data_IF_471040256239
#
_entry.id   IF_471040256239
#
_cell.length_a   1.000
_cell.length_b   1.000
_cell.length_c   1.000
_cell.angle_alpha   90.00
_cell.angle_beta   90.00
_cell.angle_gamma   90.00
#
_symmetry.space_group_name_H-M   'P 1'
#
loop_
_entity.id
_entity.type
_entity.pdbx_description
1 polymer ?
#
# COMPACT_ATOMS: atom_id res chain seq x y z
N UNK A 1 3.76 37.51 -4.65
CA UNK A 1 2.45 36.46 -5.27
C UNK A 1 1.87 36.30 -4.29
N UNK A 2 0.46 36.84 -4.18
CA UNK A 2 -0.45 36.54 -3.41
C UNK A 2 -1.24 35.23 -3.49
N UNK A 3 -1.88 34.91 -1.97
CA UNK A 3 -2.80 33.96 -2.04
C UNK A 3 -3.84 34.34 -1.98
N UNK A 4 -4.72 33.18 -2.74
CA UNK A 4 -6.03 33.62 -2.59
C UNK A 4 -6.88 32.55 -2.14
N UNK A 5 -7.40 32.95 -1.21
CA UNK A 5 -8.53 31.44 -0.80
C UNK A 5 -9.84 31.64 -1.26
N UNK A 6 -10.09 29.93 -1.45
CA UNK A 6 -11.24 29.62 -1.30
C UNK A 6 -12.89 30.20 -1.45
N UNK A 7 -13.88 29.53 -2.16
CA UNK A 7 -15.28 29.95 -2.57
C UNK A 7 -15.78 28.38 -2.72
N UNK A 8 -16.58 27.77 -1.93
CA UNK A 8 -17.36 26.77 -1.93
C UNK A 8 -18.45 27.17 -3.31
N UNK A 9 -19.29 25.83 -3.96
CA UNK A 9 -20.29 25.48 -4.44
C UNK A 9 -20.99 24.60 -3.82
N UNK A 10 -22.36 24.52 -3.45
CA UNK A 10 -23.00 23.28 -2.51
C UNK A 10 -23.94 22.92 -3.74
N UNK A 11 -24.12 21.32 -4.39
CA UNK A 11 -24.78 20.90 -4.39
C UNK A 11 -26.44 20.78 -5.48
N UNK A 12 -26.44 20.62 -6.28
CA UNK A 12 -28.20 20.01 -6.32
C UNK A 12 -27.83 18.76 -7.54
N UNK A 13 -28.80 17.58 -6.64
CA UNK A 13 -29.03 16.58 -7.71
C UNK A 13 -30.07 16.38 -8.31
N UNK A 14 -30.30 16.09 -9.26
CA UNK A 14 -31.63 15.62 -9.87
C UNK A 14 -32.45 13.92 -9.77
N UNK A 15 -33.61 14.26 -9.40
CA UNK A 15 -34.36 13.26 -8.36
C UNK A 15 -35.10 12.75 -10.09
N UNK A 16 -34.91 11.27 -10.69
CA UNK A 16 -35.04 10.46 -11.88
C UNK A 16 -36.02 9.46 -11.30
N UNK A 17 -37.76 9.21 -11.42
CA UNK A 17 -38.71 8.44 -11.09
C UNK A 17 -38.68 6.88 -12.11
N UNK A 18 -38.05 6.20 -12.27
CA UNK A 18 -39.03 4.92 -13.38
C UNK A 18 -40.35 4.83 -13.71
N UNK A 19 -40.16 3.74 -14.33
CA UNK A 19 -40.81 2.69 -14.17
C UNK A 19 -40.42 1.17 -14.03
N UNK A 20 -41.33 0.45 -13.53
CA UNK A 20 -41.28 -0.88 -13.53
C UNK A 20 -41.17 -2.20 -14.69
N UNK A 21 -40.60 -3.16 -14.66
CA UNK A 21 -41.00 -4.44 -15.23
C UNK A 21 -40.79 -6.05 -14.77
N UNK A 22 -41.57 -7.03 -15.04
CA UNK A 22 -42.14 -7.79 -14.01
C UNK A 22 -41.20 -8.92 -13.45
N UNK A 23 -41.92 -9.44 -12.22
CA UNK A 23 -41.26 -10.36 -11.60
C UNK A 23 -40.88 -11.89 -12.48
N UNK A 24 -39.90 -12.50 -12.37
CA UNK A 24 -39.55 -13.58 -12.35
C UNK A 24 -39.18 -14.46 -10.96
N UNK A 25 -39.84 -14.75 -10.21
CA UNK A 25 -39.49 -15.79 -9.02
C UNK A 25 -39.00 -16.47 -9.46
N UNK A 26 -37.41 -17.19 -9.81
CA UNK A 26 -36.50 -18.26 -9.11
C UNK A 26 -36.20 -18.00 -7.65
N UNK A 27 -36.08 -19.44 -6.70
CA UNK A 27 -35.14 -19.01 -5.37
C UNK A 27 -34.05 -19.70 -5.72
N UNK A 28 -32.97 -17.90 -6.60
CA UNK A 28 -31.79 -18.45 -6.31
C UNK A 28 -31.20 -18.26 -4.63
N UNK A 29 -30.80 -19.48 -4.37
CA UNK A 29 -30.24 -19.25 -2.95
C UNK A 29 -28.93 -18.45 -3.46
N UNK A 30 -28.70 -17.54 -3.38
CA UNK A 30 -27.34 -16.49 -3.41
C UNK A 30 -26.60 -16.39 -1.85
N UNK A 31 -25.57 -17.18 -2.34
CA UNK A 31 -24.90 -17.39 -0.69
C UNK A 31 -24.46 -15.44 -0.56
N UNK A 32 -25.10 -15.49 0.58
CA UNK A 32 -24.93 -14.24 1.73
C UNK A 32 -23.44 -13.78 1.21
N UNK A 33 -23.41 -12.68 0.80
CA UNK A 33 -21.45 -12.31 0.95
C UNK A 33 -21.19 -12.24 2.41
N UNK A 34 -20.97 -13.31 3.02
CA UNK A 34 -20.09 -13.35 4.32
C UNK A 34 -19.07 -12.02 3.98
N UNK A 35 -19.47 -11.24 5.20
CA UNK A 35 -18.16 -9.73 5.15
C UNK A 35 -16.55 -10.64 5.22
N UNK A 36 -16.02 -11.17 4.47
CA UNK A 36 -14.68 -11.27 4.27
C UNK A 36 -14.01 -9.91 5.06
N UNK A 37 -13.79 -10.12 5.72
CA UNK A 37 -12.65 -8.82 6.05
C UNK A 37 -11.96 -8.10 5.35
N UNK A 38 -11.46 -7.05 4.92
CA UNK A 38 -10.15 -6.62 4.30
C UNK A 38 -9.07 -7.05 4.76
N UNK A 39 -8.28 -7.96 3.77
CA UNK A 39 -7.24 -7.99 3.94
C UNK A 39 -6.21 -6.69 4.14
N UNK A 40 -6.43 -6.06 5.06
CA UNK A 40 -4.97 -4.81 5.16
C UNK A 40 -3.83 -5.80 5.52
N UNK A 41 -2.98 -4.61 4.36
CA UNK A 41 -1.56 -5.39 4.03
C UNK A 41 -0.67 -4.21 4.03
N UNK A 42 1.08 -4.19 4.53
CA UNK A 42 1.45 -2.99 4.73
C UNK A 42 2.77 -3.73 3.50
N UNK A 43 3.00 -3.05 2.90
CA UNK A 43 4.39 -3.62 1.40
C UNK A 43 5.15 -2.61 1.43
N UNK A 44 6.58 -3.60 0.97
CA UNK A 44 7.68 -2.97 0.80
C UNK A 44 7.67 -3.03 -0.91
N UNK A 45 8.31 -2.43 -1.79
CA UNK A 45 8.59 -2.10 -2.93
C UNK A 45 9.45 -1.38 -3.58
N UNK A 46 10.53 -2.08 -3.95
CA UNK A 46 11.90 -1.51 -4.62
C UNK A 46 11.51 -1.76 -6.27
N UNK A 47 11.98 -0.26 -6.48
CA UNK A 47 12.44 0.21 -8.24
C UNK A 47 13.18 -0.79 -9.03
N UNK A 48 13.40 -0.99 -9.86
CA UNK A 48 14.55 -1.66 -10.53
C UNK A 48 15.33 -0.77 -11.68
N UNK A 49 14.63 0.19 -11.91
CA UNK A 49 15.58 1.20 -12.81
C UNK A 49 16.29 2.48 -11.39
N UNK A 50 17.50 3.11 -12.29
CA UNK A 50 17.99 3.54 -11.09
C UNK A 50 17.09 4.86 -11.81
N UNK A 51 17.13 6.24 -10.88
CA UNK A 51 17.71 6.12 -9.19
C UNK A 51 16.96 4.97 -8.44
N UNK A 52 17.51 3.87 -7.86
CA UNK A 52 16.67 2.44 -7.28
C UNK A 52 16.48 3.15 -6.10
N UNK A 53 15.15 2.79 -5.68
CA UNK A 53 14.16 3.67 -4.57
C UNK A 53 13.79 2.42 -3.93
N UNK A 54 13.00 2.75 -2.42
CA UNK A 54 12.29 2.09 -2.48
C UNK A 54 10.65 2.74 -1.83
N UNK A 55 9.87 1.87 -2.35
CA UNK A 55 8.43 2.47 -1.49
C UNK A 55 7.50 1.83 -0.17
N UNK A 56 7.52 1.98 0.94
CA UNK A 56 6.09 1.52 1.85
C UNK A 56 5.06 1.86 2.11
N UNK A 57 3.96 0.92 1.46
CA UNK A 57 2.68 1.35 1.69
C UNK A 57 1.34 0.53 2.19
N UNK A 58 0.35 1.12 2.23
CA UNK A 58 -0.60 0.29 2.99
C UNK A 58 -1.61 0.26 1.52
N UNK A 59 -2.58 -1.40 1.52
CA UNK A 59 -3.62 -2.06 0.61
C UNK A 59 -4.27 -2.85 1.65
N UNK A 60 -5.46 -3.25 0.95
CA UNK A 60 -6.44 -4.15 0.99
C UNK A 60 -6.52 -4.98 -0.55
N UNK A 61 -6.04 -4.70 -1.52
CA UNK A 61 -5.37 -5.66 -2.81
C UNK A 61 -4.22 -4.86 -3.29
N UNK A 62 -2.59 -6.35 -2.70
CA UNK A 62 -1.57 -5.77 -3.66
C UNK A 62 -1.19 -5.52 -4.89
N UNK A 63 -2.10 -6.84 -5.21
CA UNK A 63 -1.31 -7.43 -6.72
C UNK A 63 -2.20 -5.92 -7.48
N UNK A 64 -3.53 -5.47 -7.68
CA UNK A 64 -4.31 -3.89 -7.84
C UNK A 64 -3.50 -2.79 -7.80
N UNK A 65 -2.47 -3.01 -6.27
CA UNK A 65 -2.00 -1.85 -5.95
C UNK A 65 -0.34 -1.74 -7.04
N UNK A 66 -0.03 -2.97 -6.70
CA UNK A 66 1.21 -2.96 -7.95
C UNK A 66 1.36 -2.24 -9.01
N UNK A 67 0.30 -3.04 -9.91
CA UNK A 67 -0.40 -2.58 -11.01
C UNK A 67 -0.58 -1.09 -11.18
N UNK A 68 -1.11 -0.46 -10.19
CA UNK A 68 -1.18 1.06 -10.42
C UNK A 68 0.04 1.74 -10.13
N UNK A 69 1.42 1.35 -9.17
CA UNK A 69 2.71 1.52 -9.30
C UNK A 69 3.06 2.02 -10.60
N UNK A 70 3.00 0.46 -11.24
CA UNK A 70 3.84 0.52 -12.32
C UNK A 70 2.97 1.17 -13.61
N UNK A 71 1.67 1.54 -13.34
CA UNK A 71 1.18 2.43 -14.29
C UNK A 71 0.39 1.54 -15.25
N UNK A 72 0.01 0.27 -14.91
CA UNK A 72 -0.88 -0.61 -15.66
C UNK A 72 -2.17 0.00 -15.56
N UNK A 73 -2.46 0.38 -14.43
CA UNK A 73 -3.84 0.98 -13.67
C UNK A 73 -3.65 2.51 -13.20
N UNK A 74 -4.68 2.90 -13.13
CA UNK A 74 -5.22 4.41 -12.83
C UNK A 74 -5.09 4.25 -11.30
N UNK A 75 -4.53 5.83 -10.42
CA UNK A 75 -4.94 6.03 -9.12
C UNK A 75 -3.37 5.55 -8.43
N UNK A 76 -1.88 5.47 -9.18
CA UNK A 76 -0.41 4.74 -8.84
C UNK A 76 -0.37 6.35 -7.64
N UNK A 77 0.40 6.60 -6.68
CA UNK A 77 0.53 7.22 -5.97
C UNK A 77 2.24 7.94 -6.57
N UNK A 78 1.96 9.53 -6.83
CA UNK A 78 2.73 10.40 -7.76
C UNK A 78 4.37 10.32 -7.17
N UNK A 79 4.69 9.76 -6.36
CA UNK A 79 5.76 9.28 -5.76
C UNK A 79 6.94 8.16 -6.68
N UNK A 80 6.04 7.23 -6.71
CA UNK A 80 6.49 6.09 -7.43
C UNK A 80 6.05 6.38 -9.06
N UNK A 81 5.41 6.87 -9.65
CA UNK A 81 5.42 7.20 -11.01
C UNK A 81 7.56 7.20 -11.96
N UNK A 82 8.42 7.84 -11.51
CA UNK A 82 9.54 7.80 -11.53
C UNK A 82 10.62 7.02 -11.06
N UNK A 83 9.95 5.52 -10.58
CA UNK A 83 10.44 4.81 -10.48
C UNK A 83 10.07 3.48 -11.18
N UNK A 84 9.26 3.18 -11.57
CA UNK A 84 8.72 1.84 -12.87
C UNK A 84 10.03 1.51 -13.36
N UNK A 85 9.93 0.29 -13.41
CA UNK A 85 8.83 -0.41 -13.01
C UNK A 85 9.47 -0.81 -11.40
N UNK A 86 7.93 -0.97 -10.36
CA UNK A 86 8.48 -1.69 -9.32
C UNK A 86 8.38 -3.03 -8.95
N UNK A 87 8.63 -3.80 -8.15
CA UNK A 87 8.88 -4.75 -7.53
C UNK A 87 8.59 -5.18 -6.59
N UNK A 88 7.68 -6.24 -5.61
CA UNK A 88 7.91 -6.63 -4.73
C UNK A 88 8.47 -7.51 -3.59
N UNK A 89 9.76 -6.28 -2.64
CA UNK A 89 9.85 -6.90 -1.63
C UNK A 89 9.45 -7.66 -0.56
N UNK A 90 8.59 -7.21 0.18
CA UNK A 90 8.03 -7.58 1.95
C UNK A 90 6.58 -7.06 1.61
N UNK A 91 5.75 -8.58 2.04
CA UNK A 91 4.15 -7.89 2.72
C UNK A 91 4.40 -8.10 3.55
N UNK A 92 3.69 -7.70 4.39
CA UNK A 92 3.19 -7.76 6.17
C UNK A 92 1.66 -7.81 6.34
N UNK A 93 0.76 -9.07 6.16
CA UNK A 93 -0.53 -9.57 6.49
C UNK A 93 -0.52 -9.76 8.04
N UNK A 94 -2.43 -9.70 7.86
CA UNK A 94 -2.63 -10.01 9.33
C UNK A 94 -3.32 -8.80 10.18
N UNK A 95 -3.50 -7.78 9.59
CA UNK A 95 -4.06 -6.58 10.07
C UNK A 95 -5.04 -6.62 10.22
N UNK A 96 -6.17 -6.41 11.54
CA UNK A 96 -7.47 -6.36 12.23
C UNK A 96 -7.94 -5.09 11.19
N UNK A 97 -7.31 -4.00 10.92
CA UNK A 97 -7.41 -2.93 10.46
C UNK A 97 -7.08 -1.82 9.51
N UNK A 98 -7.40 -0.81 8.80
CA UNK A 98 -6.66 -0.01 8.21
C UNK A 98 -5.61 0.98 8.82
N UNK A 99 -6.42 1.12 10.07
CA UNK A 99 -5.70 1.62 11.31
C UNK A 99 -4.28 1.52 11.91
N UNK A 100 -4.44 0.23 12.32
CA UNK A 100 -3.88 -0.80 12.71
C UNK A 100 -2.43 -0.54 11.28
N UNK A 101 -2.61 -1.02 10.09
CA UNK A 101 -1.92 -1.07 8.85
C UNK A 101 -0.68 0.30 8.99
N UNK A 102 -1.99 1.69 9.03
CA UNK A 102 -1.21 2.46 8.79
C UNK A 102 -0.47 3.11 9.94
N UNK A 103 -0.87 2.82 11.21
CA UNK A 103 0.36 2.79 12.49
C UNK A 103 1.73 1.91 12.26
N UNK A 104 1.71 0.91 11.49
CA UNK A 104 2.43 0.19 11.35
C UNK A 104 3.16 0.75 10.39
N UNK A 105 3.15 1.18 9.02
CA UNK A 105 3.37 1.36 8.06
C UNK A 105 3.68 3.47 8.34
N UNK A 106 3.60 3.82 9.24
CA UNK A 106 4.00 5.42 9.95
C UNK A 106 5.36 4.70 10.72
N UNK A 107 5.20 4.03 11.47
CA UNK A 107 6.35 3.50 12.62
C UNK A 107 7.46 2.83 11.85
N UNK A 108 7.31 1.89 10.48
CA UNK A 108 8.53 1.03 9.93
C UNK A 108 9.10 2.70 9.07
N UNK A 109 8.42 3.88 8.57
CA UNK A 109 8.90 4.74 8.21
C UNK A 109 9.54 5.72 8.97
N UNK A 110 9.13 5.85 9.97
CA UNK A 110 9.82 6.86 11.02
C UNK A 110 11.14 6.25 11.48
N UNK A 111 11.08 4.95 11.74
CA UNK A 111 12.40 4.27 12.50
C UNK A 111 13.78 4.43 11.35
N UNK A 112 12.71 3.73 10.44
CA UNK A 112 13.86 3.43 8.77
C UNK A 112 14.42 5.28 8.56
N UNK A 113 13.87 6.72 8.98
CA UNK A 113 14.20 7.63 8.37
C UNK A 113 15.53 8.29 9.70
N UNK A 114 15.06 7.63 11.15
CA UNK A 114 16.13 7.73 12.13
C UNK A 114 17.60 7.39 11.94
N UNK A 115 17.29 6.24 11.22
CA UNK A 115 18.57 4.98 11.44
C UNK A 115 19.77 5.61 10.33
N UNK A 116 20.79 5.86 10.57
CA UNK A 116 21.97 6.47 9.75
C UNK A 116 21.73 5.51 8.66
N UNK A 117 21.91 6.10 7.38
CA UNK A 117 22.61 5.39 6.15
C UNK A 117 23.83 5.68 5.61
N UNK A 118 24.09 4.03 6.00
CA UNK A 118 25.86 4.17 5.77
C UNK A 118 25.76 4.24 4.07
N UNK A 119 26.49 4.88 3.52
CA UNK A 119 26.78 4.95 2.17
C UNK A 119 27.55 3.91 1.36
N UNK A 120 27.02 3.29 0.95
CA UNK A 120 27.67 2.00 0.07
C UNK A 120 28.04 2.44 -1.15
N UNK A 121 29.12 2.61 -1.62
CA UNK A 121 30.36 3.18 -2.71
C UNK A 121 29.71 2.16 -4.04
N UNK A 122 29.30 0.76 -3.86
CA UNK A 122 29.02 -0.11 -4.85
C UNK A 122 27.54 0.10 -5.16
N UNK A 123 27.34 -0.49 -6.98
CA UNK A 123 26.09 -0.33 -7.64
C UNK A 123 25.65 -1.79 -6.43
N UNK A 124 24.87 -1.91 -5.90
CA UNK A 124 24.38 -3.00 -5.30
C UNK A 124 22.95 -3.49 -6.22
N UNK A 125 22.14 -2.63 -6.70
CA UNK A 125 21.44 -2.86 -7.35
C UNK A 125 19.98 -2.91 -6.17
N UNK A 126 20.34 -1.86 -4.78
CA UNK A 126 19.60 -1.38 -3.95
C UNK A 126 19.22 -2.56 -3.05
N UNK A 127 20.20 -3.47 -2.87
CA UNK A 127 20.47 -4.21 -1.92
C UNK A 127 20.61 -3.82 -0.56
N UNK A 128 21.38 -2.59 -0.27
CA UNK A 128 21.53 -1.75 0.70
C UNK A 128 20.03 -0.99 1.09
N UNK A 129 19.69 -0.77 0.15
CA UNK A 129 18.32 -0.07 0.69
C UNK A 129 17.21 -1.13 1.24
N UNK A 130 17.43 -2.60 0.94
CA UNK A 130 16.64 -3.25 1.15
C UNK A 130 16.95 -3.82 2.55
N UNK A 131 18.62 -3.78 2.40
CA UNK A 131 18.80 -4.12 3.84
C UNK A 131 18.80 -3.20 5.17
N UNK A 132 18.70 -1.71 5.11
CA UNK A 132 18.00 -0.62 5.56
C UNK A 132 16.92 -0.74 6.27
N UNK A 133 15.62 -1.21 5.40
CA UNK A 133 14.51 -1.14 5.39
C UNK A 133 14.29 -2.40 6.48
N UNK A 134 14.81 -3.44 6.21
CA UNK A 134 14.77 -5.00 7.13
C UNK A 134 15.80 -4.38 8.75
N UNK A 135 16.24 -3.74 8.22
CA UNK A 135 16.95 -3.51 10.05
C UNK A 135 16.08 -2.29 10.93
N UNK A 136 15.20 -1.78 9.63
CA UNK A 136 14.11 -1.02 10.20
C UNK A 136 13.37 -1.85 11.28
N UNK A 137 12.70 -2.78 10.04
CA UNK A 137 11.37 -3.54 10.11
C UNK A 137 11.63 -4.40 11.49
N UNK A 138 13.05 -4.86 12.26
CA UNK A 138 13.05 -5.25 12.99
C UNK A 138 13.28 -4.91 14.01
N UNK A 139 13.62 -3.94 14.23
CA UNK A 139 13.68 -2.72 15.36
C UNK A 139 11.28 -2.12 15.28
N UNK A 140 11.04 -2.64 14.16
CA UNK A 140 9.69 -1.94 14.76
C UNK A 140 8.85 -3.39 15.13
N UNK A 141 9.23 -4.71 15.14
CA UNK A 141 8.91 -5.99 15.27
C UNK A 141 9.30 -6.29 17.22
N UNK A 142 10.48 -5.30 17.43
CA UNK A 142 10.64 -5.53 19.00
C UNK A 142 9.98 -4.42 19.59
N UNK A 143 9.31 -3.45 19.00
CA UNK A 143 8.82 -2.59 19.84
C UNK A 143 7.26 -2.06 19.29
N UNK A 144 6.48 -3.59 18.60
CA UNK A 144 4.77 -3.93 18.56
C UNK A 144 4.80 -5.38 18.75
N UNK A 145 3.41 -5.41 19.82
CA UNK A 145 2.98 -6.75 19.67
C UNK A 145 2.78 -7.46 18.38
N UNK A 146 3.36 -8.14 17.40
CA UNK A 146 3.11 -8.55 15.88
C UNK A 146 2.60 -9.64 15.97
N UNK A 147 2.24 -10.42 16.99
CA UNK A 147 1.88 -11.94 17.02
C UNK A 147 1.40 -12.46 16.10
N UNK A 148 0.26 -11.74 15.14
CA UNK A 148 -0.96 -12.10 14.57
C UNK A 148 -0.28 -11.66 13.17
N UNK A 149 0.79 -11.06 13.03
CA UNK A 149 1.21 -10.74 11.74
C UNK A 149 2.12 -11.42 10.84
N UNK A 150 1.78 -11.70 9.97
CA UNK A 150 2.31 -12.92 8.46
C UNK A 150 3.90 -11.65 7.73
N UNK A 151 4.37 -12.20 7.61
CA UNK A 151 5.61 -11.28 7.18
C UNK A 151 6.13 -12.14 6.22
N UNK A 152 6.00 -11.83 4.68
CA UNK A 152 6.29 -12.28 3.53
C UNK A 152 7.39 -11.40 2.94
N UNK A 153 8.87 -12.14 2.99
CA UNK A 153 9.74 -11.68 2.44
C UNK A 153 10.09 -11.91 1.02
N UNK A 154 10.18 -11.81 0.00
CA UNK A 154 10.41 -12.06 -1.10
C UNK A 154 11.69 -11.77 -2.05
N UNK A 155 12.34 -10.88 -1.59
CA UNK A 155 13.31 -10.54 -2.45
C UNK A 155 14.71 -10.79 -0.99
N UNK A 156 15.06 -12.16 -1.35
CA UNK A 156 16.34 -12.84 -0.56
C UNK A 156 17.52 -11.88 -0.57
N UNK A 157 17.94 -11.28 0.59
CA UNK A 157 19.29 -10.54 0.82
C UNK A 157 20.19 -11.89 0.15
N UNK A 158 20.61 -12.17 -0.69
CA UNK A 158 22.23 -12.84 -1.23
C UNK A 158 23.09 -12.37 -0.70
#
# INVERSE_FOLDING_TARGET
MTKLLSTTFRSLKPHSQNPKSPATNLPISSPSPSKSNPNWSVYLILSTNPPIKTYVGVTNNFSRRLKQHNGELNGGAKATQAGRPWICACIVQGFESKSEACKFEFKWKSVSSKMTRKKNSKDDGGLHLLQHRNAALQKVKGSIDCIHLEFDWKLQLL
#
